data_IF_678221845462
#
_entry.id   IF_678221845462
#
_cell.length_a   1.000
_cell.length_b   1.000
_cell.length_c   1.000
_cell.angle_alpha   90.00
_cell.angle_beta   90.00
_cell.angle_gamma   90.00
#
_symmetry.space_group_name_H-M   'P 1'
#
loop_
_entity.id
_entity.type
_entity.pdbx_description
1 polymer ?
#
# COMPACT_ATOMS: atom_id res chain seq x y z
N UNK A 1 34.97 -4.69 10.93
CA UNK A 1 36.30 -5.80 11.12
C UNK A 1 35.77 -6.94 11.59
N UNK A 2 35.46 -7.89 10.43
CA UNK A 2 34.79 -8.91 11.01
C UNK A 2 35.93 -10.52 11.55
N UNK A 3 36.11 -10.57 12.64
CA UNK A 3 36.88 -11.56 13.10
C UNK A 3 36.50 -12.63 12.59
N UNK A 4 37.76 -13.44 11.90
CA UNK A 4 38.16 -14.45 10.88
C UNK A 4 37.93 -15.53 12.31
N UNK A 5 36.33 -16.18 12.60
CA UNK A 5 36.48 -17.33 13.11
C UNK A 5 37.43 -18.46 13.18
N UNK A 6 38.38 -19.44 13.83
CA UNK A 6 39.40 -20.30 13.17
C UNK A 6 38.62 -21.69 12.84
N UNK A 7 38.74 -22.33 12.11
CA UNK A 7 38.36 -23.38 11.89
C UNK A 7 37.68 -24.59 12.78
N UNK A 8 38.61 -24.82 13.85
CA UNK A 8 38.36 -25.71 14.80
C UNK A 8 36.80 -25.30 15.90
N UNK A 9 36.93 -23.96 16.14
CA UNK A 9 35.62 -23.31 16.95
C UNK A 9 34.21 -23.12 15.74
N UNK A 10 34.70 -22.98 14.51
CA UNK A 10 33.30 -23.64 13.76
C UNK A 10 33.03 -24.65 13.65
N UNK A 11 34.14 -25.83 13.75
CA UNK A 11 33.29 -27.01 13.75
C UNK A 11 32.72 -27.29 14.96
N UNK A 12 33.28 -27.34 16.08
CA UNK A 12 32.53 -27.54 17.24
C UNK A 12 30.59 -26.53 17.52
N UNK A 13 31.02 -25.48 17.03
CA UNK A 13 29.58 -24.73 16.88
C UNK A 13 28.72 -25.18 15.97
N UNK A 14 29.21 -26.11 14.94
CA UNK A 14 28.31 -26.55 13.81
C UNK A 14 27.65 -27.71 14.56
N UNK A 15 28.68 -29.08 14.94
CA UNK A 15 28.51 -29.53 16.19
C UNK A 15 27.24 -29.30 17.01
N UNK A 16 27.31 -28.59 17.97
CA UNK A 16 26.32 -28.05 18.55
C UNK A 16 24.76 -27.98 18.38
N UNK A 17 25.21 -27.33 17.02
CA UNK A 17 24.13 -27.04 16.22
C UNK A 17 23.34 -28.22 15.84
N UNK A 18 23.71 -29.11 15.24
CA UNK A 18 23.77 -30.11 14.76
C UNK A 18 22.71 -31.19 16.04
N UNK A 19 23.61 -31.43 17.05
CA UNK A 19 22.84 -31.93 18.13
C UNK A 19 21.62 -31.03 18.89
N UNK A 20 21.83 -30.15 19.20
CA UNK A 20 20.37 -29.03 19.34
C UNK A 20 19.34 -29.44 18.11
N UNK A 21 19.81 -29.52 17.11
CA UNK A 21 18.56 -30.32 16.06
C UNK A 21 18.40 -31.97 15.69
N UNK A 22 18.97 -32.18 16.70
CA UNK A 22 18.74 -33.89 16.61
C UNK A 22 19.16 -34.96 15.76
N UNK A 23 19.80 -33.95 14.93
CA UNK A 23 20.20 -35.13 13.54
C UNK A 23 21.47 -35.93 13.59
N UNK A 24 21.89 -36.34 14.95
CA UNK A 24 23.24 -37.37 14.97
C UNK A 24 22.23 -38.69 14.88
N UNK A 25 21.97 -38.99 13.62
CA UNK A 25 21.73 -40.36 13.12
C UNK A 25 23.13 -40.52 11.92
N UNK A 26 24.00 -41.06 12.05
CA UNK A 26 24.57 -41.43 11.16
C UNK A 26 24.49 -41.96 10.02
N UNK A 27 25.12 -41.63 8.82
CA UNK A 27 24.89 -41.84 7.41
C UNK A 27 24.55 -43.76 7.38
N UNK A 28 23.34 -43.35 7.26
CA UNK A 28 22.46 -45.01 6.88
C UNK A 28 21.96 -45.10 5.35
N UNK A 29 22.53 -46.03 4.90
CA UNK A 29 21.98 -46.31 3.49
C UNK A 29 20.23 -46.50 3.38
N UNK A 30 20.58 -45.92 2.15
CA UNK A 30 18.80 -45.70 1.55
C UNK A 30 18.41 -47.15 1.12
N UNK A 31 17.98 -47.87 1.77
CA UNK A 31 17.07 -48.88 1.43
C UNK A 31 15.33 -49.10 1.43
N UNK A 32 14.52 -49.10 0.79
CA UNK A 32 13.02 -48.81 0.72
C UNK A 32 12.88 -50.11 0.79
N UNK A 33 11.55 -50.14 1.96
CA UNK A 33 10.82 -50.79 1.77
C UNK A 33 9.89 -51.13 3.26
N UNK A 34 8.51 -51.14 2.70
CA UNK A 34 7.47 -50.85 3.61
C UNK A 34 7.44 -51.29 5.58
N UNK A 35 7.31 -50.10 6.32
CA UNK A 35 6.36 -50.91 7.25
C UNK A 35 5.26 -50.45 7.84
N UNK A 36 4.67 -51.42 8.60
CA UNK A 36 3.29 -51.10 8.67
C UNK A 36 2.80 -50.20 9.12
N UNK A 37 1.24 -49.64 9.01
CA UNK A 37 0.07 -49.80 9.48
C UNK A 37 -0.19 -48.99 11.04
N UNK A 38 0.38 -48.13 11.11
CA UNK A 38 -0.65 -47.64 12.12
C UNK A 38 0.17 -46.02 11.94
N UNK A 39 -1.08 -45.08 11.84
CA UNK A 39 -1.13 -43.43 11.85
C UNK A 39 -0.62 -43.33 10.37
N UNK A 40 -0.87 -43.95 9.26
CA UNK A 40 -0.84 -43.12 8.12
C UNK A 40 -1.23 -41.48 7.98
N UNK A 41 -0.66 -40.33 7.68
CA UNK A 41 -1.35 -39.33 7.74
C UNK A 41 -2.28 -39.34 6.26
N UNK A 42 -3.71 -38.82 6.63
CA UNK A 42 -5.05 -38.97 5.85
C UNK A 42 -4.70 -37.90 4.85
N UNK A 43 -4.42 -37.72 3.83
CA UNK A 43 -4.49 -36.45 2.63
C UNK A 43 -5.33 -36.00 2.50
N UNK A 44 -5.37 -34.17 2.81
CA UNK A 44 -6.75 -33.36 3.14
C UNK A 44 -6.55 -32.29 1.52
N UNK A 45 -7.38 -32.86 0.49
CA UNK A 45 -7.31 -31.67 -0.18
C UNK A 45 -8.31 -31.00 -0.68
N UNK A 46 -7.81 -29.56 -0.78
CA UNK A 46 -8.89 -28.33 -1.00
C UNK A 46 -9.09 -28.35 -2.18
N UNK A 47 -8.45 -27.97 -3.16
CA UNK A 47 -9.11 -27.90 -4.42
C UNK A 47 -8.83 -29.07 -5.09
N UNK A 48 -8.91 -29.74 -5.04
CA UNK A 48 -8.39 -31.05 -6.47
C UNK A 48 -9.87 -32.35 -5.84
N UNK A 49 -9.97 -33.13 -6.51
CA UNK A 49 -10.59 -34.02 -6.80
C UNK A 49 -9.88 -35.73 -7.13
N UNK A 50 -9.56 -36.34 -5.96
CA UNK A 50 -9.16 -37.61 -6.27
C UNK A 50 -10.02 -38.51 -7.20
N UNK A 51 -9.48 -38.98 -8.31
CA UNK A 51 -9.69 -40.17 -9.64
C UNK A 51 -9.48 -41.46 -8.70
N UNK A 52 -9.13 -41.79 -7.62
CA UNK A 52 -8.65 -43.03 -7.98
C UNK A 52 -8.53 -43.19 -6.70
N UNK A 53 -9.57 -44.94 -6.13
CA UNK A 53 -10.25 -45.39 -5.12
C UNK A 53 -9.73 -46.02 -4.51
N UNK A 54 -7.99 -46.01 -4.49
CA UNK A 54 -7.27 -46.65 -3.75
C UNK A 54 -6.12 -45.78 -2.87
N UNK A 55 -6.52 -44.16 -2.61
CA UNK A 55 -5.92 -43.26 -2.03
C UNK A 55 -7.27 -42.50 -0.51
N UNK A 56 -7.12 -43.25 0.34
CA UNK A 56 -7.89 -42.70 1.15
C UNK A 56 -7.64 -40.89 1.29
N UNK A 57 -8.62 -40.38 1.25
CA UNK A 57 -8.32 -38.73 1.50
C UNK A 57 -9.59 -38.32 2.16
N UNK A 58 -9.71 -37.14 2.54
CA UNK A 58 -10.92 -36.08 3.29
C UNK A 58 -10.74 -34.90 2.38
N UNK A 59 -11.99 -34.40 2.55
CA UNK A 59 -12.04 -33.18 1.09
C UNK A 59 -12.14 -31.60 2.40
N UNK A 60 -11.46 -30.96 2.11
CA UNK A 60 -11.50 -30.13 3.64
C UNK A 60 -12.79 -28.99 2.98
N UNK A 61 -13.13 -28.49 4.48
CA UNK A 61 -14.75 -27.75 3.81
C UNK A 61 -14.28 -26.67 3.39
N UNK A 62 -15.05 -25.80 2.62
CA UNK A 62 -14.90 -24.33 2.26
C UNK A 62 -15.01 -23.87 3.49
N UNK A 63 -13.96 -22.45 3.92
CA UNK A 63 -14.43 -21.60 5.04
C UNK A 63 -15.42 -20.38 4.08
N UNK A 64 -16.83 -20.41 5.18
CA UNK A 64 -17.81 -19.50 4.80
C UNK A 64 -17.49 -18.45 4.97
N UNK A 65 -17.30 -17.18 4.53
CA UNK A 65 -17.18 -15.83 4.94
C UNK A 65 -17.76 -15.67 5.85
N UNK A 66 -18.07 -14.25 6.92
CA UNK A 66 -19.14 -14.19 7.53
C UNK A 66 -19.92 -13.22 6.72
N UNK A 67 -20.95 -13.29 6.37
CA UNK A 67 -22.19 -12.58 5.58
C UNK A 67 -21.90 -11.03 6.05
N UNK A 68 -21.74 -10.16 5.42
CA UNK A 68 -20.94 -8.70 4.94
C UNK A 68 -22.59 -8.06 5.98
N UNK A 69 -23.01 -7.66 7.04
CA UNK A 69 -23.94 -6.79 7.70
C UNK A 69 -23.61 -5.36 7.02
N UNK A 70 -24.01 -5.03 6.04
CA UNK A 70 -23.96 -3.60 5.82
C UNK A 70 -24.54 -2.60 6.91
N UNK A 71 -23.35 -1.58 7.28
CA UNK A 71 -23.03 -0.87 8.25
C UNK A 71 -24.27 0.27 8.13
N UNK A 72 -25.48 0.44 8.59
CA UNK A 72 -26.43 0.97 9.12
C UNK A 72 -26.05 2.31 9.42
N UNK A 73 -25.24 2.96 8.54
CA UNK A 73 -24.65 4.48 8.57
C UNK A 73 -25.80 5.44 8.51
N UNK A 74 -26.29 5.84 9.89
CA UNK A 74 -26.78 7.05 10.45
C UNK A 74 -26.45 7.98 9.63
N UNK A 75 -27.11 8.46 8.64
CA UNK A 75 -27.30 9.47 7.69
C UNK A 75 -26.44 10.83 9.11
N UNK A 76 -25.55 10.98 9.36
CA UNK A 76 -24.83 12.22 9.49
C UNK A 76 -24.34 12.91 8.67
N UNK A 77 -24.47 13.71 8.16
CA UNK A 77 -24.80 14.44 6.85
C UNK A 77 -23.26 15.56 7.24
N UNK A 78 -21.93 14.37 6.07
CA UNK A 78 -21.02 14.63 5.28
C UNK A 78 -20.92 15.27 4.59
N UNK A 79 -21.81 16.59 4.15
CA UNK A 79 -21.85 17.64 2.94
C UNK A 79 -20.62 17.86 2.58
N UNK A 80 -19.72 18.05 3.11
CA UNK A 80 -17.89 17.94 2.69
C UNK A 80 -17.37 17.02 1.63
N UNK A 81 -17.60 16.01 1.99
CA UNK A 81 -17.43 14.54 1.06
C UNK A 81 -17.70 14.37 -0.23
N UNK A 82 -18.82 14.77 -0.79
CA UNK A 82 -19.70 15.45 -1.82
C UNK A 82 -18.66 15.90 -2.59
N UNK A 83 -17.70 17.12 -2.79
CA UNK A 83 -16.95 17.88 -3.50
C UNK A 83 -15.86 17.08 -3.72
N UNK A 84 -15.55 16.01 -2.81
CA UNK A 84 -14.20 15.50 -2.92
C UNK A 84 -14.10 14.10 -4.27
N UNK A 85 -15.25 13.73 -4.35
CA UNK A 85 -15.63 12.86 -4.91
C UNK A 85 -16.19 13.26 -6.54
N UNK A 86 -16.86 14.73 -6.37
CA UNK A 86 -16.56 15.40 -7.38
C UNK A 86 -14.99 15.62 -8.60
N UNK A 87 -14.30 15.65 -7.88
CA UNK A 87 -12.81 15.86 -7.95
C UNK A 87 -12.11 14.65 -8.48
N UNK A 88 -12.75 13.12 -8.58
CA UNK A 88 -12.55 12.07 -8.85
C UNK A 88 -11.84 12.07 -10.42
N UNK A 89 -12.42 12.63 -11.47
CA UNK A 89 -12.12 12.87 -12.58
C UNK A 89 -10.08 13.53 -13.04
N UNK A 90 -9.75 12.88 -14.12
CA UNK A 90 -8.68 13.06 -14.43
C UNK A 90 -9.12 15.23 -14.55
N UNK A 91 -8.33 16.16 -14.19
CA UNK A 91 -7.96 17.56 -14.12
C UNK A 91 -7.38 17.62 -15.37
N UNK A 92 -7.99 19.26 -16.12
CA UNK A 92 -6.97 19.34 -17.25
C UNK A 92 -6.12 19.37 -16.84
N UNK A 93 -4.99 19.14 -18.19
CA UNK A 93 -3.49 18.91 -18.03
C UNK A 93 -2.90 20.45 -17.58
N UNK A 94 -3.03 21.86 -17.52
CA UNK A 94 -2.96 22.91 -17.23
C UNK A 94 -3.53 23.48 -15.59
N UNK A 95 -4.54 22.37 -15.24
CA UNK A 95 -5.56 22.75 -14.42
C UNK A 95 -4.65 23.44 -13.46
N UNK A 96 -3.50 23.28 -12.99
CA UNK A 96 -2.39 24.01 -12.12
C UNK A 96 -2.00 24.97 -12.47
N UNK A 97 -1.58 25.12 -13.46
CA UNK A 97 -0.91 26.31 -13.92
C UNK A 97 -2.61 27.46 -14.56
N UNK A 98 -3.64 26.95 -14.37
CA UNK A 98 -4.31 27.91 -13.83
C UNK A 98 -4.49 28.57 -12.32
N UNK A 99 -4.80 27.76 -11.22
CA UNK A 99 -4.66 27.69 -10.46
C UNK A 99 -3.44 28.98 -9.39
N UNK A 100 -2.26 27.99 -10.20
CA UNK A 100 -1.05 29.03 -9.71
C UNK A 100 -1.13 30.43 -10.31
N UNK A 101 -1.45 30.72 -11.24
CA UNK A 101 -1.36 31.70 -12.37
C UNK A 101 -2.21 33.01 -11.89
N UNK A 102 -3.61 32.69 -11.45
CA UNK A 102 -4.88 33.30 -11.28
C UNK A 102 -4.99 34.63 -9.93
N UNK A 103 -4.19 33.67 -8.85
CA UNK A 103 -3.76 34.68 -7.91
C UNK A 103 -2.94 35.83 -8.05
N UNK A 104 -2.42 35.46 -8.92
CA UNK A 104 -0.97 36.43 -9.80
C UNK A 104 -1.85 37.81 -10.49
N UNK A 105 -2.55 37.15 -11.11
CA UNK A 105 -3.64 38.05 -11.91
C UNK A 105 -3.78 39.03 -11.72
N UNK A 106 -4.81 38.50 -10.41
CA UNK A 106 -5.91 39.17 -9.28
C UNK A 106 -4.95 40.06 -8.76
N UNK A 107 -3.72 39.77 -8.46
CA UNK A 107 -3.09 40.46 -7.75
C UNK A 107 -2.36 41.90 -8.53
N UNK A 108 -2.36 41.60 -9.88
CA UNK A 108 -1.70 42.77 -10.58
C UNK A 108 -2.65 43.44 -11.30
N UNK A 109 -3.93 42.95 -11.68
CA UNK A 109 -4.86 43.40 -12.39
C UNK A 109 -5.35 44.77 -11.03
N UNK A 110 -5.77 44.43 -9.69
CA UNK A 110 -5.76 44.91 -9.00
C UNK A 110 -4.91 46.52 -8.74
N UNK A 111 -3.65 46.50 -9.08
CA UNK A 111 -2.40 47.18 -9.04
C UNK A 111 -2.98 47.69 -10.11
N UNK A 112 -2.96 47.74 -11.58
CA UNK A 112 -3.31 48.35 -13.05
C UNK A 112 -4.61 48.97 -12.68
N UNK A 113 -5.23 48.74 -12.34
CA UNK A 113 -7.10 49.15 -12.15
C UNK A 113 -6.61 50.50 -10.91
N UNK A 114 -5.94 49.97 -9.79
CA UNK A 114 -5.35 51.76 -8.98
C UNK A 114 -4.28 52.58 -9.42
N UNK A 115 -3.56 51.86 -10.03
CA UNK A 115 -2.77 52.67 -11.13
C UNK A 115 -2.87 53.99 -11.89
N UNK A 116 -4.12 53.08 -12.86
CA UNK A 116 -4.48 53.62 -14.01
C UNK A 116 -5.72 54.98 -12.92
N UNK A 117 -6.31 55.18 -11.51
CA UNK A 117 -7.15 55.89 -10.95
C UNK A 117 -6.29 57.00 -10.80
N UNK A 118 -5.41 56.66 -10.14
CA UNK A 118 -3.97 57.39 -9.78
C UNK A 118 -3.57 58.46 -11.53
N UNK A 119 -3.40 57.79 -12.33
CA UNK A 119 -3.15 58.56 -13.30
C UNK A 119 -4.40 59.73 -14.13
N UNK A 120 -5.49 59.18 -13.49
CA UNK A 120 -6.56 59.68 -14.15
C UNK A 120 -6.55 60.96 -13.37
N UNK A 121 -6.63 61.17 -11.72
CA UNK A 121 -6.48 61.85 -11.02
C UNK A 121 -5.35 62.98 -10.99
N UNK A 122 -4.20 62.32 -11.12
CA UNK A 122 -3.31 63.62 -11.65
C UNK A 122 -3.56 64.27 -12.71
N UNK A 123 -3.56 64.00 -13.80
CA UNK A 123 -4.26 64.53 -15.33
C UNK A 123 -5.33 64.96 -14.78
N UNK A 124 -6.44 65.13 -13.91
CA UNK A 124 -7.57 66.27 -13.48
C UNK A 124 -7.19 67.25 -12.78
N UNK A 125 -6.10 67.17 -11.64
CA UNK A 125 -5.83 68.02 -10.56
C UNK A 125 -4.27 68.80 -11.76
N UNK A 126 -3.63 68.51 -12.89
CA UNK A 126 -3.00 69.14 -13.65
C UNK A 126 -3.87 69.99 -14.69
N UNK A 127 -4.80 69.31 -14.58
CA UNK A 127 -5.61 69.89 -16.14
C UNK A 127 -6.36 71.69 -15.18
N UNK A 128 -6.72 71.18 -14.09
CA UNK A 128 -7.45 71.91 -13.35
C UNK A 128 -6.29 73.09 -12.85
N UNK A 129 -5.00 73.35 -13.17
CA UNK A 129 -4.24 74.62 -13.07
C UNK A 129 -4.04 74.05 -11.57
N UNK A 130 -3.92 73.78 -10.70
CA UNK A 130 -3.41 73.31 -9.04
C UNK A 130 -1.90 72.89 -9.41
N UNK A 131 -0.57 73.80 -9.42
CA UNK A 131 0.51 73.35 -9.37
C UNK A 131 1.06 72.84 -8.00
N UNK A 132 1.31 71.71 -7.89
CA UNK A 132 2.08 71.08 -6.73
C UNK A 132 2.53 71.49 -5.87
#
# INVERSE_FOLDING_TARGET
MGAMEDPSTRAARLRALREAAGLDKGEQEVNGAAADTADQPVLKFRNYTVRDDKITHEKTAVANPPKYEEPVVEAEVDVEGEELLLSVAPKKPNWDLRRDVEPKLAKLERRTQRAMILLMQNQQHHASGEPT
#
